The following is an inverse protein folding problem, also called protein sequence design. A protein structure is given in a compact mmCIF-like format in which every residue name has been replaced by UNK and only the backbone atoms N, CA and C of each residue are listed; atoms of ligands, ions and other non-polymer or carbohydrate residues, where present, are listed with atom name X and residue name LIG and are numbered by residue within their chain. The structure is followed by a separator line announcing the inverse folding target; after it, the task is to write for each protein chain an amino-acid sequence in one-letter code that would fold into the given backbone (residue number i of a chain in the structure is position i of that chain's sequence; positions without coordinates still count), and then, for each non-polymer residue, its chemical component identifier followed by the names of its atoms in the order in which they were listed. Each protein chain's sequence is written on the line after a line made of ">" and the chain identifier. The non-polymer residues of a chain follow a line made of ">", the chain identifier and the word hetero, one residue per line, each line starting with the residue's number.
data_IF_799814380434
#
_entry.id   IF_799814380434
#
_cell.length_a   1.000
_cell.length_b   1.000
_cell.length_c   1.000
_cell.angle_alpha   90.00
_cell.angle_beta   90.00
_cell.angle_gamma   90.00
#
_symmetry.space_group_name_H-M   'P 1'
#
loop_
_entity.id
_entity.type
_entity.pdbx_description
1 polymer ?
#
# COMPACT_ATOMS: atom_id res chain seq x y z
N UNK A 1 55.29 -6.35 53.85
CA UNK A 1 55.23 -7.51 52.80
C UNK A 1 53.34 -6.31 52.52
N UNK A 2 53.29 -5.49 51.17
CA UNK A 2 52.23 -5.19 49.95
C UNK A 2 52.36 -5.65 49.07
N UNK A 3 52.21 -6.37 48.37
CA UNK A 3 51.77 -7.39 46.97
C UNK A 3 49.90 -6.81 46.60
N UNK A 4 49.83 -6.56 45.98
CA UNK A 4 49.04 -6.40 44.57
C UNK A 4 47.62 -7.02 44.74
N UNK A 5 46.85 -5.85 44.34
CA UNK A 5 44.95 -5.95 44.20
C UNK A 5 44.99 -5.58 42.96
N UNK A 6 45.77 -5.35 41.77
CA UNK A 6 45.79 -4.54 40.60
C UNK A 6 45.33 -5.13 39.38
N UNK A 7 45.10 -6.66 39.36
CA UNK A 7 44.98 -7.54 38.58
C UNK A 7 43.46 -7.79 37.82
N UNK A 8 42.61 -7.43 38.93
CA UNK A 8 40.83 -8.15 38.76
C UNK A 8 40.05 -7.21 38.40
N UNK A 9 40.23 -5.73 37.89
CA UNK A 9 39.40 -4.91 37.18
C UNK A 9 39.22 -4.72 35.35
N UNK A 10 40.34 -5.50 35.00
CA UNK A 10 40.66 -5.19 33.57
C UNK A 10 39.32 -6.70 32.70
N UNK A 11 38.75 -7.18 33.27
CA UNK A 11 37.82 -8.77 32.57
C UNK A 11 36.83 -8.00 32.45
N UNK A 12 35.71 -7.31 33.20
CA UNK A 12 34.73 -6.77 33.20
C UNK A 12 34.54 -6.29 32.49
N UNK A 13 35.06 -5.27 31.13
CA UNK A 13 34.99 -4.64 30.37
C UNK A 13 34.18 -4.67 29.48
N UNK A 14 34.38 -6.14 29.02
CA UNK A 14 34.47 -6.27 27.36
C UNK A 14 33.32 -6.93 26.91
N UNK A 15 32.20 -7.74 27.61
CA UNK A 15 30.99 -7.90 27.93
C UNK A 15 29.87 -7.35 26.93
N UNK A 16 29.93 -6.00 28.00
CA UNK A 16 28.77 -4.93 27.25
C UNK A 16 28.73 -4.64 26.04
N UNK A 17 29.48 -5.12 25.22
CA UNK A 17 29.33 -4.55 23.60
C UNK A 17 29.10 -5.13 22.51
N UNK A 18 28.65 -6.76 23.55
CA UNK A 18 27.86 -7.32 21.91
C UNK A 18 26.86 -7.67 22.12
N UNK A 19 25.69 -6.86 23.04
CA UNK A 19 24.30 -7.26 22.93
C UNK A 19 23.39 -6.07 22.01
N UNK A 20 24.16 -4.98 20.89
CA UNK A 20 23.29 -4.16 20.14
C UNK A 20 23.47 -3.97 18.59
N UNK A 21 23.71 -5.57 18.64
CA UNK A 21 23.48 -5.92 16.75
C UNK A 21 21.96 -6.90 16.59
N UNK A 22 21.47 -5.62 17.44
CA UNK A 22 19.71 -6.13 16.96
C UNK A 22 19.23 -6.42 14.69
N UNK A 23 19.43 -7.15 14.17
CA UNK A 23 19.64 -7.32 12.73
C UNK A 23 18.05 -5.88 12.49
N UNK A 24 18.76 -4.73 11.94
CA UNK A 24 17.75 -3.61 11.29
C UNK A 24 17.44 -4.95 10.17
N UNK A 25 15.64 -5.27 10.48
CA UNK A 25 15.19 -5.94 9.46
C UNK A 25 14.83 -4.45 8.57
N UNK A 26 15.64 -5.48 7.28
CA UNK A 26 15.38 -4.38 6.24
C UNK A 26 13.76 -3.77 5.83
N UNK A 27 13.61 -2.75 5.88
CA UNK A 27 12.93 -1.48 5.88
C UNK A 27 11.65 -2.66 4.65
N UNK A 28 10.68 -3.56 5.70
CA UNK A 28 9.62 -4.02 4.81
C UNK A 28 9.06 -3.27 3.55
N UNK A 29 9.33 -4.00 2.68
CA UNK A 29 8.18 -3.45 1.15
C UNK A 29 6.85 -2.65 1.49
N UNK A 30 7.00 -1.53 1.29
CA UNK A 30 5.71 -0.62 1.68
C UNK A 30 4.74 -1.12 1.17
N UNK A 31 4.10 -1.90 1.90
CA UNK A 31 2.58 -2.33 1.36
C UNK A 31 1.66 -1.26 0.52
N UNK A 32 1.49 -0.15 0.57
CA UNK A 32 1.16 0.96 0.11
C UNK A 32 2.01 1.64 -0.58
N UNK A 33 1.72 1.64 -2.12
CA UNK A 33 2.10 2.61 -3.38
C UNK A 33 1.17 3.91 -3.07
N UNK A 34 2.38 4.99 -3.63
CA UNK A 34 1.63 6.56 -3.35
C UNK A 34 2.14 6.96 -4.78
N UNK A 35 1.34 7.28 -5.51
CA UNK A 35 2.07 8.41 -6.79
C UNK A 35 1.09 10.13 -6.93
N UNK A 36 2.29 10.57 -7.28
CA UNK A 36 1.87 12.13 -7.00
C UNK A 36 1.53 12.14 -8.68
N UNK A 37 0.07 13.05 -8.65
CA UNK A 37 -0.17 13.19 -9.88
C UNK A 37 0.30 14.96 -10.45
N UNK A 38 -0.01 14.70 -12.05
CA UNK A 38 0.87 16.10 -12.56
C UNK A 38 -0.68 16.90 -12.86
N UNK A 39 -1.79 16.32 -12.40
CA UNK A 39 -2.92 17.28 -12.78
C UNK A 39 -3.87 17.29 -11.87
N UNK A 40 -4.88 18.28 -12.16
CA UNK A 40 -5.73 18.33 -11.24
C UNK A 40 -6.63 17.47 -10.45
N UNK A 41 -7.10 17.35 -8.97
CA UNK A 41 -8.09 16.45 -8.46
C UNK A 41 -9.06 15.92 -9.53
N UNK A 42 -9.87 16.98 -9.96
CA UNK A 42 -10.74 16.17 -10.81
C UNK A 42 -10.00 15.61 -12.17
N UNK A 43 -9.49 15.98 -13.11
CA UNK A 43 -8.34 15.61 -14.27
C UNK A 43 -8.15 14.17 -13.47
N UNK A 44 -7.62 14.19 -12.51
CA UNK A 44 -7.13 12.86 -11.99
C UNK A 44 -8.08 11.63 -11.99
N UNK A 45 -9.29 12.35 -11.28
CA UNK A 45 -10.51 11.09 -10.93
C UNK A 45 -11.23 11.00 -12.49
N UNK A 46 -11.04 11.61 -13.27
CA UNK A 46 -11.82 11.41 -14.60
C UNK A 46 -11.06 10.54 -15.15
N UNK A 47 -9.25 10.92 -15.70
CA UNK A 47 -8.30 10.09 -16.56
C UNK A 47 -8.37 8.27 -15.93
N UNK A 48 -8.42 8.27 -13.91
CA UNK A 48 -8.88 6.88 -13.41
C UNK A 48 -10.00 6.61 -13.94
N UNK A 49 -11.16 7.09 -14.09
CA UNK A 49 -12.19 6.35 -14.33
C UNK A 49 -12.22 5.74 -15.61
N UNK A 50 -11.50 6.46 -16.66
CA UNK A 50 -11.24 6.25 -17.52
C UNK A 50 -10.01 4.91 -18.01
N UNK A 51 -8.92 5.02 -17.46
CA UNK A 51 -7.78 3.74 -17.04
C UNK A 51 -8.54 2.71 -17.05
N UNK A 52 -9.03 2.38 -15.50
CA UNK A 52 -9.96 1.51 -14.94
C UNK A 52 -10.97 0.98 -16.04
N UNK A 53 -11.44 1.64 -16.99
CA UNK A 53 -12.52 1.31 -17.96
C UNK A 53 -11.42 0.64 -19.01
N UNK A 54 -10.66 0.93 -19.61
CA UNK A 54 -9.27 0.95 -21.08
C UNK A 54 -9.02 -0.75 -20.21
N UNK A 55 -8.55 -0.75 -18.51
CA UNK A 55 -8.10 -2.12 -18.52
C UNK A 55 -9.26 -3.41 -18.00
N UNK A 56 -10.05 -3.37 -18.28
CA UNK A 56 -11.62 -3.99 -18.00
C UNK A 56 -11.94 -4.13 -16.83
N UNK A 57 -11.65 -3.63 -15.82
CA UNK A 57 -12.23 -3.51 -14.51
C UNK A 57 -13.74 -2.53 -14.35
N UNK A 58 -14.46 -2.56 -13.34
CA UNK A 58 -15.71 -2.51 -13.35
C UNK A 58 -15.65 -1.33 -11.66
N UNK A 59 -15.80 -0.35 -11.81
CA UNK A 59 -15.84 0.20 -10.29
C UNK A 59 -17.08 -0.26 -9.71
N UNK A 60 -17.00 -0.85 -8.87
CA UNK A 60 -18.11 -1.05 -7.88
C UNK A 60 -18.76 0.02 -6.81
N UNK A 61 -17.63 0.63 -6.02
CA UNK A 61 -17.87 1.39 -5.23
C UNK A 61 -17.38 2.98 -5.29
N UNK A 62 -17.64 4.02 -5.36
CA UNK A 62 -17.19 5.01 -5.46
C UNK A 62 -17.71 6.08 -4.29
N UNK A 63 -16.71 6.43 -3.13
CA UNK A 63 -16.60 6.59 -1.91
C UNK A 63 -16.60 8.04 -1.57
N UNK A 64 -16.99 9.22 -1.54
CA UNK A 64 -16.60 10.62 -1.62
C UNK A 64 -16.50 11.05 -0.03
N UNK A 65 -15.07 10.79 0.73
CA UNK A 65 -14.87 11.31 2.13
C UNK A 65 -14.93 12.92 2.11
N UNK A 66 -14.94 13.60 1.10
CA UNK A 66 -15.18 14.97 1.30
C UNK A 66 -16.29 15.00 1.71
N UNK A 67 -17.63 14.58 1.15
CA UNK A 67 -18.72 15.08 1.14
C UNK A 67 -19.43 14.62 2.11
N UNK A 68 -18.78 13.28 2.81
CA UNK A 68 -19.19 12.27 3.89
C UNK A 68 -18.69 13.27 5.31
N UNK A 69 -17.73 14.15 5.01
CA UNK A 69 -17.27 14.81 5.98
C UNK A 69 -17.74 16.19 6.36
N UNK A 70 -18.41 17.08 4.97
CA UNK A 70 -19.38 17.68 5.13
C UNK A 70 -20.38 17.91 5.71
N UNK A 71 -21.09 16.87 5.39
CA UNK A 71 -22.49 16.45 6.33
C UNK A 71 -22.17 16.39 7.99
N UNK A 72 -21.32 16.10 7.98
CA UNK A 72 -20.70 16.35 9.35
C UNK A 72 -19.90 17.40 9.76
N UNK A 73 -20.06 18.64 9.28
CA UNK A 73 -19.82 20.01 9.32
C UNK A 73 -18.26 20.11 9.75
N UNK A 74 -17.23 18.86 8.96
CA UNK A 74 -15.55 19.21 8.57
C UNK A 74 -15.65 19.47 7.53
N UNK A 75 -14.96 19.91 7.25
CA UNK A 75 -13.78 20.86 6.18
C UNK A 75 -12.29 19.82 5.87
N UNK A 76 -12.48 19.03 4.70
CA UNK A 76 -11.58 18.73 4.37
C UNK A 76 -10.97 19.09 2.59
N UNK A 77 -10.06 18.14 2.27
CA UNK A 77 -9.36 18.63 1.38
C UNK A 77 -10.29 17.36 0.50
N UNK A 78 -10.45 17.47 -1.04
CA UNK A 78 -11.22 16.11 -1.81
C UNK A 78 -10.41 14.75 -1.59
N UNK A 79 -10.96 14.18 -1.79
CA UNK A 79 -10.91 12.55 -1.51
C UNK A 79 -11.95 11.69 -1.76
N UNK A 80 -11.51 10.91 -2.69
CA UNK A 80 -12.47 10.06 -3.04
C UNK A 80 -11.68 8.12 -3.29
N UNK A 81 -12.12 7.05 -2.38
CA UNK A 81 -12.13 5.55 -2.50
C UNK A 81 -12.85 5.43 -4.02
N UNK A 82 -12.22 4.56 -4.64
CA UNK A 82 -12.54 3.90 -5.50
C UNK A 82 -12.08 2.26 -5.51
N UNK A 83 -13.52 1.16 -5.36
CA UNK A 83 -12.90 0.13 -4.87
C UNK A 83 -13.74 -0.26 -6.76
N UNK A 84 -12.74 -1.25 -7.25
CA UNK A 84 -12.86 -1.85 -8.26
C UNK A 84 -12.38 -3.41 -8.28
N UNK A 85 -13.27 -4.15 -9.16
CA UNK A 85 -13.50 -5.72 -9.78
C UNK A 85 -13.22 -5.85 -11.24
N UNK A 86 -12.26 -6.99 -11.21
CA UNK A 86 -12.82 -7.84 -12.83
C UNK A 86 -13.04 -9.13 -12.28
N UNK A 87 -14.24 -9.49 -13.02
CA UNK A 87 -15.16 -10.69 -12.23
C UNK A 87 -14.30 -11.66 -13.34
N UNK A 88 -13.73 -11.70 -13.86
CA UNK A 88 -12.49 -13.13 -14.47
C UNK A 88 -11.49 -13.56 -13.57
N UNK A 89 -11.00 -12.27 -12.79
CA UNK A 89 -9.93 -11.99 -11.78
C UNK A 89 -10.73 -12.86 -10.24
N UNK A 90 -11.42 -12.35 -10.01
CA UNK A 90 -12.61 -12.78 -8.68
C UNK A 90 -12.66 -14.15 -8.98
N UNK A 91 -13.01 -14.46 -9.95
CA UNK A 91 -13.40 -15.91 -10.25
C UNK A 91 -12.19 -16.68 -9.73
N UNK A 92 -10.86 -16.63 -10.50
CA UNK A 92 -9.56 -17.54 -10.65
C UNK A 92 -9.13 -17.24 -9.36
N UNK A 93 -9.02 -16.04 -8.55
CA UNK A 93 -8.49 -16.07 -6.98
C UNK A 93 -9.35 -16.78 -6.18
N UNK A 94 -10.39 -17.23 -6.04
CA UNK A 94 -11.66 -17.54 -5.35
C UNK A 94 -11.54 -19.56 -6.06
N UNK A 95 -11.04 -19.69 -6.71
CA UNK A 95 -10.85 -20.72 -7.05
C UNK A 95 -9.45 -21.70 -6.47
N UNK A 96 -8.55 -20.48 -6.35
CA UNK A 96 -7.52 -20.79 -6.04
C UNK A 96 -7.66 -20.95 -4.40
N UNK A 97 -8.19 -19.43 -3.71
CA UNK A 97 -8.18 -19.71 -2.05
C UNK A 97 -9.50 -18.73 -1.70
N UNK A 98 -10.26 -19.25 -1.19
CA UNK A 98 -11.52 -18.77 -0.92
C UNK A 98 -11.76 -17.42 -0.14
N UNK A 99 -10.26 -17.73 0.58
CA UNK A 99 -10.05 -16.80 2.11
C UNK A 99 -9.70 -15.66 1.19
N UNK A 100 -8.92 -15.31 0.07
CA UNK A 100 -8.58 -14.36 -0.40
C UNK A 100 -9.87 -13.31 -1.41
N UNK A 101 -10.56 -14.29 -0.45
CA UNK A 101 -12.31 -12.88 -1.25
C UNK A 101 -12.04 -11.68 -0.40
N UNK A 102 -11.35 -11.98 1.01
CA UNK A 102 -11.32 -10.38 2.01
C UNK A 102 -10.54 -8.70 1.36
N UNK A 103 -9.52 -9.56 0.12
CA UNK A 103 -8.41 -8.66 -0.46
C UNK A 103 -9.43 -8.22 -1.57
N UNK A 104 -10.64 -8.56 -2.58
CA UNK A 104 -11.49 -8.22 -3.09
C UNK A 104 -12.80 -7.33 -2.26
N UNK A 105 -13.37 -6.21 -2.80
CA UNK A 105 -12.76 -5.26 -4.38
C UNK A 105 -11.13 -4.61 -3.68
N UNK A 106 -10.65 -4.76 -5.08
CA UNK A 106 -9.46 -3.54 -4.99
C UNK A 106 -9.25 -2.23 -4.59
N UNK A 107 -8.76 -1.36 -3.98
CA UNK A 107 -9.17 -0.10 -3.82
C UNK A 107 -7.65 0.81 -4.07
N UNK A 108 -8.40 1.95 -4.98
CA UNK A 108 -7.60 3.07 -5.32
C UNK A 108 -7.87 4.15 -4.75
N UNK A 109 -7.08 5.03 -3.60
CA UNK A 109 -7.58 6.40 -3.24
C UNK A 109 -7.12 7.27 -3.69
N UNK A 110 -7.74 8.11 -4.08
CA UNK A 110 -7.12 9.62 -4.53
C UNK A 110 -7.51 10.59 -3.81
N UNK A 111 -6.79 11.75 -3.54
CA UNK A 111 -6.93 13.01 -2.36
C UNK A 111 -6.20 13.42 -2.92
N UNK A 112 -6.42 14.80 -1.84
CA UNK A 112 -5.54 16.21 -2.22
C UNK A 112 -4.64 16.42 -0.99
N UNK A 113 -3.68 16.78 -0.86
CA UNK A 113 -2.78 17.26 0.25
C UNK A 113 -3.31 18.91 0.57
N UNK A 114 -2.53 19.27 1.43
CA UNK A 114 -2.70 20.95 1.77
C UNK A 114 -2.07 21.85 0.65
N UNK A 115 -0.91 21.42 0.37
CA UNK A 115 0.00 21.93 -0.80
C UNK A 115 -1.06 21.97 -1.87
N UNK A 116 -1.94 21.57 -2.06
CA UNK A 116 -2.60 21.41 -3.48
C UNK A 116 -2.53 20.35 -4.61
N UNK A 117 -1.86 19.66 -3.96
CA UNK A 117 -1.53 18.19 -4.96
C UNK A 117 -2.02 17.54 -4.71
N UNK A 118 -2.58 16.60 -5.67
CA UNK A 118 -3.05 15.04 -5.38
C UNK A 118 -2.27 14.14 -5.63
N UNK A 119 -2.69 12.70 -4.94
CA UNK A 119 -2.23 11.87 -4.77
C UNK A 119 -2.83 10.37 -5.40
N UNK A 120 -2.51 9.69 -5.80
CA UNK A 120 -3.23 8.63 -5.98
C UNK A 120 -2.64 6.90 -5.27
N UNK A 121 -3.28 6.76 -4.17
CA UNK A 121 -2.68 5.86 -3.26
C UNK A 121 -2.91 4.01 -3.42
N UNK A 122 -2.68 3.19 -3.13
CA UNK A 122 -2.90 1.80 -3.31
C UNK A 122 -2.08 0.39 -2.46
N UNK A 123 -3.13 -0.01 -2.12
CA UNK A 123 -2.54 -1.45 -1.61
C UNK A 123 -1.84 -2.67 -2.78
N UNK A 124 -0.10 -2.81 -2.93
CA UNK A 124 0.33 -4.00 -3.63
C UNK A 124 -0.53 -5.32 -3.09
N UNK A 125 -1.31 -5.77 -4.45
CA UNK A 125 -2.10 -7.39 -3.99
C UNK A 125 -1.16 -8.02 -3.69
N UNK A 126 0.26 -8.08 -4.82
CA UNK A 126 1.42 -8.86 -4.34
C UNK A 126 1.63 -9.47 -2.59
N UNK A 127 1.79 -8.27 -1.81
CA UNK A 127 2.04 -8.12 -0.61
C UNK A 127 0.85 -8.54 0.35
N UNK A 128 -0.27 -7.81 -0.57
CA UNK A 128 -1.56 -8.53 0.32
C UNK A 128 -1.84 -9.93 0.67
N UNK A 129 -1.24 -10.08 -0.57
CA UNK A 129 -1.79 -12.29 -0.43
C UNK A 129 -0.49 -12.98 -0.24
N UNK A 130 0.61 -12.35 0.19
CA UNK A 130 1.71 -13.08 0.83
C UNK A 130 1.49 -13.11 2.07
N UNK A 131 0.65 -12.59 2.47
CA UNK A 131 -0.10 -12.85 4.29
C UNK A 131 -0.82 -14.15 4.46
N UNK A 132 -1.33 -14.36 3.07
CA UNK A 132 -1.94 -15.74 3.35
C UNK A 132 -1.18 -17.00 3.11
N UNK A 133 -0.93 -18.03 4.36
CA UNK A 133 0.02 -19.24 3.96
C UNK A 133 -0.18 -19.93 3.23
N UNK A 134 0.65 -20.59 2.43
CA UNK A 134 0.13 -21.44 1.34
C UNK A 134 -0.54 -21.15 0.13
N UNK A 135 -0.71 -20.14 -0.26
CA UNK A 135 -1.81 -19.80 -1.70
C UNK A 135 -0.53 -19.32 -2.66
N UNK A 136 -1.05 -20.35 -3.64
CA UNK A 136 -0.91 -20.11 -5.29
C UNK A 136 -0.99 -18.93 -5.85
N UNK A 137 -1.79 -17.52 -4.89
CA UNK A 137 -2.11 -16.82 -5.50
C UNK A 137 -0.93 -15.35 -6.00
N UNK A 138 0.08 -16.23 -5.61
CA UNK A 138 1.90 -14.69 -5.78
C UNK A 138 1.68 -14.42 -7.12
N UNK A 139 1.99 -15.82 -8.31
CA UNK A 139 1.96 -15.11 -9.99
C UNK A 139 0.99 -14.27 -9.53
N UNK A 140 -0.32 -15.15 -9.65
CA UNK A 140 -1.35 -13.90 -10.48
C UNK A 140 -1.32 -12.10 -9.27
N UNK A 141 -1.32 -12.38 -8.17
CA UNK A 141 -1.12 -10.91 -7.59
C UNK A 141 -0.52 -10.40 -8.53
N UNK A 142 1.18 -10.68 -8.81
CA UNK A 142 1.74 -9.58 -9.25
C UNK A 142 1.06 -9.31 -10.47
N UNK A 143 0.44 -10.03 -11.20
CA UNK A 143 0.04 -9.49 -12.41
C UNK A 143 -1.28 -8.44 -11.78
N UNK A 144 -1.59 -8.83 -11.05
CA UNK A 144 -2.59 -7.36 -10.32
C UNK A 144 -2.06 -6.56 -10.19
N UNK A 145 -0.43 -6.22 -9.65
CA UNK A 145 0.36 -5.22 -9.08
C UNK A 145 0.32 -4.26 -10.88
N UNK A 146 0.97 -5.13 -11.95
CA UNK A 146 1.12 -4.29 -12.69
C UNK A 146 0.02 -3.52 -13.22
N UNK A 147 -1.19 -4.24 -13.41
CA UNK A 147 -2.39 -3.74 -13.74
C UNK A 147 -2.79 -2.43 -12.89
N UNK A 148 -2.36 -2.56 -11.80
CA UNK A 148 -3.33 -0.98 -11.02
C UNK A 148 -2.12 0.05 -11.14
N UNK A 149 -0.87 -0.43 -11.05
CA UNK A 149 0.33 0.53 -11.55
C UNK A 149 0.19 1.48 -12.94
N UNK A 150 -0.09 0.03 -14.09
CA UNK A 150 -0.34 0.75 -14.91
C UNK A 150 -1.58 1.97 -15.08
N UNK A 151 -2.70 1.96 -14.48
CA UNK A 151 -3.73 2.38 -14.12
C UNK A 151 -3.54 3.66 -13.37
N UNK A 152 -2.98 3.61 -12.79
CA UNK A 152 -2.38 4.71 -11.24
C UNK A 152 -1.45 5.86 -12.32
N UNK A 153 -0.29 5.13 -13.01
CA UNK A 153 0.19 5.69 -13.71
C UNK A 153 -0.94 6.60 -15.30
N UNK A 154 -1.38 5.69 -15.76
CA UNK A 154 -2.29 6.63 -16.61
C UNK A 154 -2.95 7.63 -16.16
N UNK A 155 -3.56 7.24 -14.76
CA UNK A 155 -4.43 8.23 -14.57
C UNK A 155 -3.53 10.09 -14.00
N UNK A 156 -2.28 9.45 -13.48
CA UNK A 156 -1.34 10.43 -12.58
C UNK A 156 -0.20 11.33 -13.82
N UNK A 157 -0.37 10.96 -15.23
CA UNK A 157 0.79 11.60 -15.70
C UNK A 157 0.25 11.70 -16.91
N UNK A 158 0.77 13.19 -17.56
CA UNK A 158 0.06 13.40 -19.02
C UNK A 158 0.70 12.71 -19.85
#
# INVERSE_FOLDING_TARGET
>A
MRLSYWCACLVLATIAASLLNVPQTSAGETLRREVESQRSFDETVEQLKWAIGGHGLTIVTEMNYQEILKKLKVESSPSLVFEVIRRPWARTMLQIDPAAGLHVPLRIYVFERRDGKTYLSYYQPSVLFETEPGSDLNAFAQQLDQTLEEIVRAAAHR
#
